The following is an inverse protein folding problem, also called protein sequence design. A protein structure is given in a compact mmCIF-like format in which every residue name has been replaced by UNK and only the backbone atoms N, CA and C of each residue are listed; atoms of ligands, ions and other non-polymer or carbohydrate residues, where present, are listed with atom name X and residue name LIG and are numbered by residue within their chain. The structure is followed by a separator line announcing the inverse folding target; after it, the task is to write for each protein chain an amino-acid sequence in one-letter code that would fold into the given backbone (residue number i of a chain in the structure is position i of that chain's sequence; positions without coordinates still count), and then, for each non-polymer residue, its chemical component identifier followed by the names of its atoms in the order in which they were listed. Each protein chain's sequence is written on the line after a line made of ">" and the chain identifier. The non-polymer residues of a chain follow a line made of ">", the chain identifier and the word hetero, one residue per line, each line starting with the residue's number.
data_IF_294481727122
#
_entry.id   IF_294481727122
#
_cell.length_a   1.000
_cell.length_b   1.000
_cell.length_c   1.000
_cell.angle_alpha   90.00
_cell.angle_beta   90.00
_cell.angle_gamma   90.00
#
_symmetry.space_group_name_H-M   'P 1'
#
loop_
_entity.id
_entity.type
_entity.pdbx_description
1 polymer ?
#
# COMPACT_ATOMS: atom_id res chain seq x y z
N UNK A 1 -11.66 -32.47 -23.87
CA UNK A 1 -10.30 -32.29 -22.38
C UNK A 1 -8.98 -31.58 -23.16
N UNK A 2 -9.20 -30.48 -22.30
CA UNK A 2 -7.96 -30.17 -21.63
C UNK A 2 -7.41 -28.97 -21.13
N UNK A 3 -7.75 -29.04 -19.29
CA UNK A 3 -8.06 -27.54 -19.01
C UNK A 3 -6.65 -27.21 -18.58
N UNK A 4 -5.55 -27.12 -19.40
CA UNK A 4 -4.74 -26.53 -18.67
C UNK A 4 -3.56 -25.57 -19.58
N UNK A 5 -4.30 -24.67 -19.78
CA UNK A 5 -3.67 -23.40 -20.59
C UNK A 5 -4.27 -21.73 -19.97
N UNK A 6 -5.24 -22.07 -18.51
CA UNK A 6 -5.52 -21.10 -17.77
C UNK A 6 -4.09 -20.76 -16.62
N UNK A 7 -4.06 -19.45 -16.34
CA UNK A 7 -3.09 -19.10 -15.14
C UNK A 7 -1.56 -18.72 -15.23
N UNK A 8 -1.51 -18.25 -16.53
CA UNK A 8 0.05 -17.39 -16.53
C UNK A 8 -0.03 -16.66 -17.28
N UNK A 9 -1.29 -15.76 -17.41
CA UNK A 9 -1.02 -14.29 -17.79
C UNK A 9 -1.96 -13.52 -16.86
N UNK A 10 -1.72 -13.09 -15.60
CA UNK A 10 -2.24 -12.36 -14.69
C UNK A 10 -1.54 -11.20 -13.72
N UNK A 11 0.21 -11.23 -14.48
CA UNK A 11 0.71 -10.34 -13.46
C UNK A 11 0.41 -8.64 -14.56
N UNK A 12 -0.26 -8.15 -14.20
CA UNK A 12 -0.15 -6.46 -14.74
C UNK A 12 1.01 -6.12 -14.93
N UNK A 13 1.55 -5.53 -16.17
CA UNK A 13 2.83 -4.99 -16.48
C UNK A 13 2.95 -3.78 -15.42
N UNK A 14 4.57 -4.32 -15.42
CA UNK A 14 5.41 -3.74 -14.83
C UNK A 14 6.01 -2.36 -14.55
N UNK A 15 5.14 -1.55 -15.67
CA UNK A 15 5.12 -0.35 -15.94
C UNK A 15 3.92 0.63 -15.13
N UNK A 16 3.24 0.12 -14.23
CA UNK A 16 2.29 0.75 -13.66
C UNK A 16 2.54 2.07 -12.98
N UNK A 17 1.57 3.06 -13.56
CA UNK A 17 1.54 4.57 -12.99
C UNK A 17 2.14 4.39 -11.41
N UNK A 18 2.78 5.29 -11.01
CA UNK A 18 2.93 5.97 -9.40
C UNK A 18 1.67 6.57 -9.73
N UNK A 19 1.43 5.48 -8.27
CA UNK A 19 -0.18 5.91 -7.67
C UNK A 19 0.08 6.98 -6.56
N UNK A 20 -0.60 8.65 -6.87
CA UNK A 20 -0.17 9.16 -5.75
C UNK A 20 -1.52 9.36 -5.43
N UNK A 21 -2.05 9.96 -4.29
CA UNK A 21 -3.23 10.86 -3.41
C UNK A 21 -2.80 11.41 -2.68
N UNK A 22 -3.39 12.82 -2.55
CA UNK A 22 -3.38 13.88 -1.68
C UNK A 22 -3.75 12.98 -0.05
N UNK A 23 -4.61 12.37 -0.01
CA UNK A 23 -5.37 12.28 1.36
C UNK A 23 -5.11 10.46 1.32
N UNK A 24 -5.54 9.33 2.20
CA UNK A 24 -5.58 8.08 2.33
C UNK A 24 -6.67 7.92 1.98
N UNK A 25 -6.28 6.74 0.77
CA UNK A 25 -7.76 5.85 0.62
C UNK A 25 -8.68 5.17 1.32
N UNK A 26 -9.91 5.18 1.62
CA UNK A 26 -10.44 4.71 1.88
C UNK A 26 -10.50 2.89 1.27
N UNK A 27 -10.58 2.71 0.13
CA UNK A 27 -10.28 1.83 -1.02
C UNK A 27 -9.40 1.90 -1.35
N UNK A 28 -8.75 0.54 -1.88
CA UNK A 28 -7.52 0.55 -3.12
C UNK A 28 -8.24 0.48 -4.10
N UNK A 29 -7.00 1.68 -5.08
CA UNK A 29 -8.00 1.96 -6.65
C UNK A 29 -7.69 1.08 -7.46
N UNK A 30 -6.96 -0.22 -7.10
CA UNK A 30 -6.68 -1.26 -7.85
C UNK A 30 -7.42 -2.40 -7.72
N UNK A 31 -8.22 -2.66 -6.65
CA UNK A 31 -8.63 -3.91 -6.44
C UNK A 31 -9.75 -3.83 -5.05
N UNK A 32 -9.99 -2.48 -5.02
CA UNK A 32 -11.25 -2.04 -4.03
C UNK A 32 -11.34 -2.85 -2.83
N UNK A 33 -9.88 -3.70 -2.49
CA UNK A 33 -10.32 -3.93 -1.46
C UNK A 33 -10.35 -2.61 -0.22
N UNK A 34 -10.52 -2.88 0.99
CA UNK A 34 -10.48 -2.28 2.13
C UNK A 34 -10.23 -3.01 3.72
N UNK A 35 -9.52 -2.35 4.24
CA UNK A 35 -8.92 -1.30 4.24
C UNK A 35 -7.65 -0.86 3.73
N UNK A 36 -7.37 -0.09 3.43
CA UNK A 36 -6.11 0.39 2.92
C UNK A 36 -5.20 0.42 4.01
N UNK A 37 -3.89 -0.24 4.06
CA UNK A 37 -2.85 0.10 5.17
C UNK A 37 -2.47 1.14 5.51
N UNK A 38 -1.73 1.64 6.13
CA UNK A 38 -0.47 2.72 6.48
C UNK A 38 0.85 2.12 6.69
N UNK A 39 1.58 2.52 5.63
CA UNK A 39 2.95 1.75 6.09
C UNK A 39 3.66 2.58 7.37
N UNK A 40 4.17 1.62 8.33
CA UNK A 40 4.92 1.91 9.61
C UNK A 40 6.41 1.31 9.14
N UNK A 41 7.01 2.76 9.40
CA UNK A 41 8.22 2.31 8.83
C UNK A 41 9.27 2.42 10.22
N UNK A 42 10.38 1.75 10.19
CA UNK A 42 10.86 1.91 11.42
C UNK A 42 11.37 0.49 12.24
N UNK A 43 12.19 0.51 13.68
CA UNK A 43 12.14 -0.19 14.37
C UNK A 43 10.92 0.09 15.57
N UNK A 44 9.80 -0.62 15.70
CA UNK A 44 8.81 -0.55 16.25
C UNK A 44 8.51 -1.65 17.02
N UNK A 45 8.29 -1.31 18.70
CA UNK A 45 7.48 -2.32 19.32
C UNK A 45 6.41 -3.16 19.30
N UNK A 46 6.34 -4.29 18.66
CA UNK A 46 5.35 -5.34 19.23
C UNK A 46 4.31 -5.33 20.26
N UNK A 47 3.28 -4.76 20.40
CA UNK A 47 2.70 -4.57 21.36
C UNK A 47 0.73 -5.25 21.02
N UNK A 48 -0.01 -5.56 21.76
CA UNK A 48 -1.58 -6.42 21.15
C UNK A 48 -2.00 -5.50 19.96
N UNK A 49 -2.13 -4.12 20.30
CA UNK A 49 -2.70 -3.26 19.41
C UNK A 49 -2.20 -2.87 18.15
N UNK A 50 -1.04 -3.01 17.98
CA UNK A 50 -0.28 -2.45 16.56
C UNK A 50 -0.89 -4.27 15.98
N UNK A 51 -0.37 -5.56 16.50
CA UNK A 51 -0.42 -6.88 15.95
C UNK A 51 -1.95 -6.86 15.83
N UNK A 52 -3.11 -6.06 16.46
CA UNK A 52 -4.18 -6.75 16.19
C UNK A 52 -4.39 -5.41 14.50
N UNK A 53 -3.87 -4.50 14.77
CA UNK A 53 -4.12 -3.50 13.64
C UNK A 53 -3.25 -3.82 12.11
N UNK A 54 -2.35 -5.13 12.06
CA UNK A 54 -1.87 -5.17 11.61
C UNK A 54 -2.56 -6.41 10.96
N UNK A 55 -3.15 -7.66 11.68
CA UNK A 55 -4.42 -8.63 11.17
C UNK A 55 -5.37 -7.86 10.39
N UNK A 56 -6.20 -7.01 10.98
CA UNK A 56 -7.17 -6.31 10.55
C UNK A 56 -6.77 -5.21 9.13
N UNK A 57 -5.01 -5.02 8.62
CA UNK A 57 -5.26 -4.71 7.25
C UNK A 57 -4.99 -3.15 7.50
N UNK A 58 -5.08 -2.78 8.31
CA UNK A 58 -5.10 -1.39 8.92
C UNK A 58 -3.65 -0.49 8.87
N UNK A 59 -2.44 -1.18 9.29
CA UNK A 59 -0.93 -0.92 9.60
C UNK A 59 -0.26 -2.71 8.24
N UNK A 60 0.40 -1.67 7.59
CA UNK A 60 1.60 -2.68 6.96
C UNK A 60 2.94 -2.24 7.65
N UNK A 61 3.51 -3.61 8.32
CA UNK A 61 5.20 -2.99 8.41
C UNK A 61 6.08 -2.98 6.51
N UNK A 62 6.75 -1.71 7.12
CA UNK A 62 7.69 -1.41 6.35
C UNK A 62 9.18 -1.79 6.43
N UNK A 63 9.86 -1.02 5.64
CA UNK A 63 11.48 -1.27 6.17
C UNK A 63 12.36 -0.61 7.38
N UNK A 64 13.43 -0.76 7.01
CA UNK A 64 14.20 0.44 8.59
C UNK A 64 13.73 1.86 8.05
N UNK A 65 14.20 2.08 7.09
CA UNK A 65 13.08 3.83 6.71
C UNK A 65 12.48 3.79 5.63
N UNK A 66 12.42 4.84 5.79
CA UNK A 66 11.39 5.65 4.92
C UNK A 66 12.14 6.66 3.63
N UNK A 67 12.64 6.02 2.53
CA UNK A 67 13.23 6.90 1.43
C UNK A 67 12.13 7.68 1.26
N UNK A 68 13.24 9.19 0.92
CA UNK A 68 12.52 10.33 0.52
C UNK A 68 11.31 10.25 -0.76
N UNK A 69 10.21 10.61 -0.56
CA UNK A 69 9.20 10.43 -1.13
C UNK A 69 9.02 9.06 -1.69
N UNK A 70 9.12 8.10 -0.42
CA UNK A 70 8.38 6.83 -0.26
C UNK A 70 6.74 6.80 -0.13
N UNK A 71 6.04 5.48 -0.30
CA UNK A 71 4.29 4.86 -0.40
C UNK A 71 4.54 5.31 1.23
N UNK A 72 3.33 6.15 1.25
CA UNK A 72 3.08 5.80 2.68
C UNK A 72 1.46 4.81 3.19
N UNK A 73 1.31 4.25 2.03
CA UNK A 73 -0.08 3.46 2.50
C UNK A 73 0.27 1.93 1.57
N UNK A 74 -0.51 1.27 1.33
CA UNK A 74 -0.21 0.05 1.05
C UNK A 74 -1.47 -0.96 0.71
N UNK A 75 -1.92 -1.72 0.25
CA UNK A 75 -3.03 -2.33 0.17
C UNK A 75 -2.72 -3.50 0.35
N UNK A 76 -2.75 -3.83 1.29
CA UNK A 76 -2.59 -5.78 1.97
C UNK A 76 -3.29 -6.82 0.91
N UNK A 77 -4.25 -6.31 -0.07
CA UNK A 77 -5.12 -7.63 -1.07
C UNK A 77 -3.76 -7.83 -1.86
N UNK A 78 -3.15 -6.99 -2.72
CA UNK A 78 -3.33 -6.52 -3.71
C UNK A 78 -1.49 -6.11 -3.92
N UNK A 79 -1.02 -5.82 -2.76
CA UNK A 79 0.21 -5.14 -2.58
C UNK A 79 0.75 -3.92 -3.07
N UNK A 80 -0.84 -2.55 -3.45
CA UNK A 80 -0.45 -1.62 -4.56
C UNK A 80 -0.11 -0.59 -3.42
N UNK A 81 1.14 -0.48 -3.57
CA UNK A 81 2.25 0.90 -2.97
C UNK A 81 1.58 2.10 -3.42
N UNK A 82 0.60 3.66 -2.69
CA UNK A 82 0.30 4.70 -2.93
C UNK A 82 1.65 5.87 -1.95
N UNK A 83 1.28 6.83 -3.31
CA UNK A 83 2.29 8.02 -2.76
C UNK A 83 1.35 9.04 -2.05
N UNK A 84 1.60 9.72 -1.10
CA UNK A 84 1.08 11.33 -1.08
C UNK A 84 1.65 11.92 -1.35
N UNK A 85 1.15 12.77 -2.06
CA UNK A 85 1.16 14.19 -2.97
C UNK A 85 1.69 15.00 -2.17
N UNK A 86 2.92 15.51 -1.93
CA UNK A 86 3.77 16.67 -1.39
C UNK A 86 3.04 17.72 -1.92
N UNK A 87 1.50 18.39 -1.41
CA UNK A 87 1.28 19.94 -1.31
C UNK A 87 2.08 20.42 -0.63
N UNK A 88 3.09 21.43 -1.96
CA UNK A 88 3.92 22.82 -1.03
C UNK A 88 2.78 24.27 -1.38
N UNK A 89 2.42 24.21 -0.28
CA UNK A 89 1.76 25.61 0.09
C UNK A 89 2.74 26.55 -0.17
N UNK A 90 2.79 27.77 -1.48
CA UNK A 90 3.08 29.00 -1.77
C UNK A 90 3.00 29.38 -0.04
N UNK A 91 4.36 29.73 0.77
CA UNK A 91 4.02 30.59 1.79
C UNK A 91 4.03 31.91 0.77
N UNK A 92 2.38 32.65 1.49
CA UNK A 92 2.22 33.95 1.14
C UNK A 92 2.79 35.09 1.73
#
# INVERSE_FOLDING_TARGET
>A
MNKLKREWNKKPNRMSARIEKERKPNKCPNCSASPVASILYGYVGMDSVLEQKIEEGRVSLGGCCEGMGGPVWECTHCGLKIYQKLIVKKLS
#
